data_IF_042991729483
#
_entry.id   IF_042991729483
#
_cell.length_a   1.000
_cell.length_b   1.000
_cell.length_c   1.000
_cell.angle_alpha   90.00
_cell.angle_beta   90.00
_cell.angle_gamma   90.00
#
_symmetry.space_group_name_H-M   'P 1'
#
loop_
_entity.id
_entity.type
_entity.pdbx_description
1 polymer ?
#
# COMPACT_ATOMS: atom_id res chain seq x y z
N UNK A 1 -6.60 13.37 24.55
CA UNK A 1 -4.98 13.17 23.89
C UNK A 1 -4.74 11.99 23.63
N UNK A 2 -3.98 11.71 24.93
CA UNK A 2 -3.08 10.03 25.61
C UNK A 2 -4.40 9.22 24.59
N UNK A 3 -5.31 9.14 24.33
CA UNK A 3 -6.21 7.96 23.35
C UNK A 3 -5.68 8.15 22.04
N UNK A 4 -6.17 9.33 21.73
CA UNK A 4 -5.47 9.87 20.64
C UNK A 4 -4.33 9.79 19.94
N UNK A 5 -3.04 9.68 20.33
CA UNK A 5 -1.25 9.09 20.55
C UNK A 5 -1.47 7.68 20.86
N UNK A 6 -2.22 6.85 21.50
CA UNK A 6 -2.10 5.39 21.47
C UNK A 6 -2.54 4.52 20.47
N UNK A 7 -4.11 5.43 19.46
CA UNK A 7 -4.60 5.21 18.21
C UNK A 7 -3.51 5.12 17.60
N UNK A 8 -2.72 6.25 17.19
CA UNK A 8 -2.19 6.52 16.16
C UNK A 8 -0.45 5.94 16.12
N UNK A 9 -0.28 5.83 17.11
CA UNK A 9 1.29 5.32 17.42
C UNK A 9 1.35 4.00 17.52
N UNK A 10 0.69 2.95 18.48
CA UNK A 10 0.35 1.83 19.13
C UNK A 10 -0.54 0.55 17.74
N UNK A 11 -1.97 1.35 18.26
CA UNK A 11 -2.85 0.42 17.48
C UNK A 11 -3.90 1.06 17.39
N UNK A 12 -4.76 0.81 16.06
CA UNK A 12 -3.68 0.21 14.88
C UNK A 12 -2.97 0.76 13.97
N UNK A 13 -2.08 1.90 14.75
CA UNK A 13 -1.38 2.64 13.98
C UNK A 13 -0.17 2.09 13.93
N UNK A 14 0.79 2.81 13.68
CA UNK A 14 2.53 2.32 13.02
C UNK A 14 2.81 1.43 13.51
N UNK A 15 2.93 0.88 15.03
CA UNK A 15 3.76 0.14 15.11
C UNK A 15 2.65 -1.25 14.85
N UNK A 16 1.56 -1.20 14.95
CA UNK A 16 0.84 -2.50 14.65
C UNK A 16 0.93 -2.56 13.15
N UNK A 17 0.46 -1.77 12.42
CA UNK A 17 0.60 -1.88 10.84
C UNK A 17 2.16 -2.52 10.17
N UNK A 18 2.92 -1.69 11.01
CA UNK A 18 4.55 -2.49 10.80
C UNK A 18 4.83 -4.12 10.99
N UNK A 19 4.55 -4.21 11.94
CA UNK A 19 4.53 -5.43 12.55
C UNK A 19 3.87 -6.52 11.72
N UNK A 20 2.33 -6.05 11.35
CA UNK A 20 1.61 -7.10 10.42
C UNK A 20 2.12 -7.08 9.30
N UNK A 21 2.35 -6.01 8.45
CA UNK A 21 3.25 -5.94 6.90
C UNK A 21 4.33 -6.90 7.51
N UNK A 22 5.04 -6.72 8.07
CA UNK A 22 6.60 -7.79 7.92
C UNK A 22 5.92 -8.99 8.20
N UNK A 23 4.65 -9.65 9.46
CA UNK A 23 4.31 -10.89 8.73
C UNK A 23 3.85 -11.08 7.83
N UNK A 24 2.92 -10.12 7.31
CA UNK A 24 2.32 -10.58 6.00
C UNK A 24 3.23 -10.74 5.28
N UNK A 25 4.45 -9.99 4.91
CA UNK A 25 5.48 -10.40 3.82
C UNK A 25 6.25 -11.79 4.16
N UNK A 26 5.84 -12.03 5.41
CA UNK A 26 6.89 -13.46 5.74
C UNK A 26 5.92 -14.76 5.19
N UNK A 27 4.47 -14.21 5.93
CA UNK A 27 3.12 -15.21 4.75
C UNK A 27 3.80 -15.39 3.49
N UNK A 28 3.96 -14.22 2.85
CA UNK A 28 3.98 -14.12 1.36
C UNK A 28 5.56 -15.36 0.83
N UNK A 29 6.13 -14.94 1.42
CA UNK A 29 7.52 -15.83 1.62
C UNK A 29 7.45 -17.70 1.34
N UNK A 30 6.64 -17.64 2.84
CA UNK A 30 5.85 -19.12 2.94
C UNK A 30 5.93 -20.01 2.26
N UNK A 31 4.38 -18.83 1.55
CA UNK A 31 3.33 -19.56 0.54
C UNK A 31 4.20 -19.50 -1.12
N UNK A 32 4.84 -18.93 -0.98
CA UNK A 32 5.76 -19.10 -2.68
C UNK A 32 6.77 -20.27 -1.99
N UNK A 33 7.32 -20.59 -1.00
CA UNK A 33 8.28 -22.00 -1.20
C UNK A 33 7.74 -22.99 -0.82
N UNK A 34 6.47 -22.74 -0.23
CA UNK A 34 5.65 -24.04 -0.34
C UNK A 34 5.37 -24.61 -1.97
N UNK A 35 4.37 -23.55 -2.49
CA UNK A 35 4.58 -23.74 -3.70
C UNK A 35 5.69 -24.22 -4.99
N UNK A 36 6.46 -23.62 -4.38
CA UNK A 36 7.84 -24.61 -5.45
C UNK A 36 8.77 -25.76 -4.35
N UNK A 37 7.30 -25.96 -3.41
CA UNK A 37 8.39 -27.58 -2.86
C UNK A 37 9.72 -27.28 -2.14
N UNK A 38 9.93 -25.89 -1.57
CA UNK A 38 11.26 -25.77 -1.30
C UNK A 38 10.68 -25.56 1.09
N UNK A 39 11.78 -25.46 1.51
CA UNK A 39 11.45 -24.92 2.98
C UNK A 39 11.34 -23.44 3.28
N UNK A 40 10.38 -22.79 2.95
CA UNK A 40 10.63 -21.40 3.49
C UNK A 40 10.83 -20.56 4.65
N UNK A 41 11.85 -19.35 4.73
CA UNK A 41 11.82 -18.59 5.86
C UNK A 41 11.21 -19.12 6.85
N UNK A 42 12.32 -18.48 8.73
CA UNK A 42 11.42 -18.61 9.95
C UNK A 42 10.86 -17.45 10.21
N UNK A 43 9.97 -17.39 11.04
CA UNK A 43 8.39 -16.35 11.31
C UNK A 43 9.69 -15.17 11.35
N UNK A 44 10.77 -15.15 12.14
CA UNK A 44 11.48 -13.69 12.44
C UNK A 44 12.38 -13.01 11.31
N UNK A 45 11.93 -13.83 10.17
CA UNK A 45 13.09 -13.58 8.81
C UNK A 45 13.34 -12.08 8.67
N UNK A 46 12.18 -11.76 8.83
CA UNK A 46 12.12 -10.24 7.94
C UNK A 46 12.46 -9.31 8.98
N UNK A 47 12.18 -9.79 10.27
CA UNK A 47 12.56 -8.78 11.00
C UNK A 47 14.56 -8.50 11.35
N UNK A 48 14.94 -9.62 10.91
CA UNK A 48 16.39 -9.79 10.87
C UNK A 48 17.09 -9.27 9.49
N UNK A 49 16.40 -9.36 8.01
CA UNK A 49 16.21 -8.81 7.27
C UNK A 49 16.29 -6.96 7.37
N UNK A 50 15.39 -6.48 8.11
CA UNK A 50 15.53 -5.48 8.35
C UNK A 50 16.58 -4.83 9.22
N UNK A 51 17.22 -5.52 10.37
CA UNK A 51 18.28 -5.41 11.28
C UNK A 51 19.34 -5.37 10.14
N UNK A 52 19.56 -6.75 9.62
CA UNK A 52 20.78 -6.35 8.74
C UNK A 52 21.09 -5.35 7.75
N UNK A 53 19.62 -5.53 7.20
CA UNK A 53 20.16 -3.45 6.24
C UNK A 53 19.79 -2.41 6.99
N UNK A 54 19.95 -2.35 8.24
CA UNK A 54 19.83 -0.82 8.63
C UNK A 54 21.63 -1.13 9.26
N UNK A 55 22.50 -2.22 9.10
CA UNK A 55 23.68 -2.34 8.92
C UNK A 55 24.62 -1.69 8.03
N UNK A 56 23.82 -2.00 6.81
CA UNK A 56 24.78 -1.62 5.89
C UNK A 56 24.87 -0.45 5.27
N UNK A 57 26.30 -0.17 5.19
CA UNK A 57 26.63 1.26 4.13
C UNK A 57 25.49 1.92 3.26
N UNK A 58 25.41 2.67 3.34
CA UNK A 58 24.51 3.54 2.21
C UNK A 58 25.45 3.94 1.12
N UNK A 59 24.90 4.08 0.18
CA UNK A 59 25.85 3.79 -1.45
C UNK A 59 24.90 5.43 -1.50
N UNK A 60 25.12 6.42 -2.15
CA UNK A 60 24.20 7.50 -2.82
C UNK A 60 25.19 7.77 -3.69
N UNK A 61 24.74 8.36 -4.52
CA UNK A 61 24.83 8.93 -6.29
C UNK A 61 25.14 10.44 -5.68
N UNK A 62 26.16 11.04 -6.28
CA UNK A 62 26.66 12.33 -6.36
C UNK A 62 26.03 12.89 -6.88
N UNK A 63 25.34 14.31 -6.43
CA UNK A 63 24.77 15.07 -6.89
C UNK A 63 22.87 15.20 -6.68
N UNK A 64 22.58 14.21 -6.23
CA UNK A 64 20.92 14.00 -5.69
C UNK A 64 20.45 13.15 -4.40
N UNK A 65 21.58 13.99 -3.16
CA UNK A 65 21.95 13.04 -1.86
C UNK A 65 19.72 13.35 -1.46
N UNK A 66 19.64 14.68 -1.09
CA UNK A 66 18.88 14.47 -0.73
C UNK A 66 16.88 14.21 -1.46
N UNK A 67 16.90 13.92 -2.61
CA UNK A 67 16.34 13.71 -3.31
C UNK A 67 15.83 12.23 -3.30
N UNK A 68 17.08 11.50 -3.37
CA UNK A 68 17.49 10.00 -3.13
C UNK A 68 16.82 9.44 -1.75
N UNK A 69 17.46 10.08 -0.41
CA UNK A 69 17.60 9.96 0.48
C UNK A 69 16.01 9.93 1.03
N UNK A 70 15.14 10.71 0.59
CA UNK A 70 13.73 11.26 1.13
C UNK A 70 13.06 10.55 -0.01
N UNK A 71 13.28 9.91 -0.90
CA UNK A 71 11.86 8.91 -1.85
C UNK A 71 11.44 8.01 -1.22
N UNK A 72 12.38 7.16 -0.57
CA UNK A 72 12.25 6.15 0.24
C UNK A 72 10.98 6.17 1.77
N UNK A 73 11.64 7.30 2.46
CA UNK A 73 10.85 8.10 3.52
C UNK A 73 9.40 8.61 3.28
N UNK A 74 9.02 9.31 1.93
CA UNK A 74 7.94 9.21 1.85
C UNK A 74 6.97 8.61 1.23
N UNK A 75 7.55 7.42 0.75
CA UNK A 75 6.41 6.12 0.32
C UNK A 75 6.24 5.41 1.57
N UNK A 76 7.73 5.13 2.55
CA UNK A 76 6.98 4.65 3.83
C UNK A 76 5.93 5.49 4.52
N UNK A 77 5.95 7.16 4.72
CA UNK A 77 4.91 7.75 5.92
C UNK A 77 3.96 7.57 4.69
N UNK A 78 3.53 7.82 4.00
CA UNK A 78 2.22 7.49 3.06
C UNK A 78 1.56 6.26 3.37
N UNK A 79 2.12 5.27 3.27
CA UNK A 79 1.86 3.85 3.55
C UNK A 79 1.09 3.73 4.88
N UNK A 80 1.92 4.10 5.86
CA UNK A 80 1.66 4.27 7.46
C UNK A 80 0.11 4.88 7.67
N UNK A 81 0.56 5.74 6.94
CA UNK A 81 -0.85 6.99 7.21
C UNK A 81 -1.72 6.00 6.84
N UNK A 82 -1.77 5.84 5.72
CA UNK A 82 -3.39 4.57 4.99
C UNK A 82 -3.52 3.61 5.81
N UNK A 83 -2.52 3.04 6.34
CA UNK A 83 -2.89 2.05 7.43
C UNK A 83 -3.53 2.85 8.66
N UNK A 84 -2.49 3.14 9.09
CA UNK A 84 -3.34 4.22 10.48
C UNK A 84 -4.96 4.51 9.81
N UNK A 85 -5.61 5.30 9.18
CA UNK A 85 -6.83 5.94 8.61
C UNK A 85 -7.54 4.58 8.76
N UNK A 86 -7.22 3.73 7.82
CA UNK A 86 -8.05 2.42 7.72
C UNK A 86 -8.36 1.89 9.17
N UNK A 87 -7.22 1.07 9.80
CA UNK A 87 -7.44 0.44 10.85
C UNK A 87 -8.09 1.61 12.43
N UNK A 88 -7.69 3.00 11.84
CA UNK A 88 -8.97 4.00 12.69
C UNK A 88 -10.17 3.96 12.37
N UNK A 89 -10.32 3.69 11.21
CA UNK A 89 -11.82 3.94 10.78
C UNK A 89 -12.82 2.48 11.18
N UNK A 90 -12.04 1.47 10.95
CA UNK A 90 -12.54 -0.24 11.20
C UNK A 90 -12.83 -0.03 12.64
N UNK A 91 -12.17 0.20 13.67
CA UNK A 91 -12.59 0.59 14.89
C UNK A 91 -13.50 1.55 15.31
N UNK A 92 -13.68 2.72 14.55
CA UNK A 92 -14.31 3.67 15.15
C UNK A 92 -15.03 4.39 14.07
N UNK A 93 -15.60 4.11 13.18
CA UNK A 93 -16.71 4.40 12.17
C UNK A 93 -16.75 5.62 12.39
N UNK A 94 -17.59 6.08 13.51
CA UNK A 94 -18.34 7.35 13.63
C UNK A 94 -18.08 8.19 14.75
N UNK A 95 -16.97 8.04 15.79
CA UNK A 95 -16.49 8.67 16.42
C UNK A 95 -15.03 9.46 16.71
N UNK A 96 -14.97 9.46 14.67
CA UNK A 96 -13.73 10.36 14.48
C UNK A 96 -13.81 10.84 12.99
N UNK A 97 -13.33 11.71 12.38
CA UNK A 97 -13.12 11.94 11.12
C UNK A 97 -11.76 11.33 10.79
N UNK A 98 -11.84 9.84 10.04
CA UNK A 98 -10.68 8.90 10.05
C UNK A 98 -10.08 8.92 9.01
N UNK A 99 -10.68 9.56 7.51
CA UNK A 99 -10.15 10.12 6.76
C UNK A 99 -11.24 9.76 5.43
N UNK A 100 -11.25 10.54 4.31
CA UNK A 100 -12.17 10.35 2.75
C UNK A 100 -11.23 9.34 2.52
N UNK A 101 -12.21 9.02 1.91
CA UNK A 101 -11.34 7.68 0.71
C UNK A 101 -10.68 8.02 -0.46
N UNK A 102 -10.95 9.70 -1.33
CA UNK A 102 -10.15 10.28 -1.93
C UNK A 102 -8.62 10.57 -1.34
N UNK A 103 -8.82 10.84 0.16
CA UNK A 103 -7.51 11.06 0.83
C UNK A 103 -6.74 9.49 0.94
N UNK A 104 -7.10 8.47 1.00
CA UNK A 104 -6.45 7.52 0.83
C UNK A 104 -6.20 6.78 -0.41
N UNK A 105 -7.17 7.13 -1.51
CA UNK A 105 -6.49 6.82 -3.05
C UNK A 105 -5.38 7.76 -3.42
N UNK A 106 -5.25 9.99 -3.02
CA UNK A 106 -3.98 10.05 -2.94
C UNK A 106 -2.61 9.62 -2.48
N UNK A 107 -3.16 9.30 -0.92
CA UNK A 107 -2.03 8.39 -0.37
C UNK A 107 -1.37 7.07 -0.87
N UNK A 108 -2.61 6.22 -1.44
CA UNK A 108 -1.96 5.46 -2.03
C UNK A 108 -0.98 5.28 -3.32
N UNK A 109 -1.21 6.89 -3.88
CA UNK A 109 -0.14 6.83 -5.17
C UNK A 109 1.07 6.92 -5.04
N UNK A 110 1.53 7.67 -3.99
CA UNK A 110 2.73 8.24 -3.68
C UNK A 110 3.56 7.05 -3.13
N UNK A 111 3.61 6.12 -2.86
CA UNK A 111 4.93 5.15 -3.10
C UNK A 111 5.07 4.99 -4.38
N UNK A 112 4.57 4.98 -5.02
CA UNK A 112 5.06 4.31 -6.72
C UNK A 112 5.74 5.95 -6.67
N UNK A 113 5.15 6.99 -6.47
CA UNK A 113 5.98 8.18 -7.37
C UNK A 113 7.10 8.40 -6.27
N UNK A 114 7.43 8.13 -5.21
CA UNK A 114 8.68 8.29 -3.87
C UNK A 114 9.50 6.85 -5.01
N UNK A 115 9.31 5.56 -5.58
CA UNK A 115 10.03 4.85 -6.19
C UNK A 115 10.77 5.66 -7.75
N UNK A 116 9.54 5.93 -8.24
CA UNK A 116 9.97 7.12 -9.75
C UNK A 116 10.86 8.00 -9.56
N UNK A 117 10.77 8.81 -8.37
CA UNK A 117 11.03 9.80 -7.91
C UNK A 117 13.11 9.42 -7.27
N UNK A 118 12.67 8.22 -6.65
CA UNK A 118 14.40 7.96 -6.10
C UNK A 118 14.80 7.23 -7.35
N UNK A 119 14.64 6.47 -7.59
CA UNK A 119 15.04 5.97 -9.68
C UNK A 119 15.66 7.09 -10.30
N UNK A 120 14.93 8.06 -10.71
CA UNK A 120 14.93 8.91 -11.46
C UNK A 120 16.54 10.08 -10.83
N UNK A 121 16.66 9.83 -9.40
CA UNK A 121 17.49 10.54 -8.73
C UNK A 121 18.93 9.48 -8.54
N UNK A 122 19.10 8.26 -9.08
CA UNK A 122 20.25 7.56 -9.04
C UNK A 122 21.30 7.83 -10.42
N UNK A 123 21.04 8.83 -11.16
CA UNK A 123 22.10 8.91 -12.32
C UNK A 123 22.68 8.13 -13.03
N UNK A 124 21.54 6.84 -13.46
CA UNK A 124 21.65 5.53 -14.19
C UNK A 124 20.55 5.53 -15.13
N UNK A 125 21.52 5.06 -15.83
CA UNK A 125 20.82 5.00 -17.25
C UNK A 125 19.49 3.63 -17.12
N UNK A 126 19.96 3.09 -16.72
CA UNK A 126 18.68 1.65 -16.62
C UNK A 126 18.14 1.93 -15.18
N UNK A 127 17.83 2.81 -14.33
CA UNK A 127 17.12 3.14 -13.22
C UNK A 127 16.36 4.18 -14.01
N UNK A 128 16.68 5.00 -15.22
CA UNK A 128 15.61 5.78 -15.82
C UNK A 128 15.08 4.94 -16.04
N UNK A 129 15.26 4.13 -16.77
CA UNK A 129 14.21 3.12 -17.42
C UNK A 129 13.27 2.05 -16.61
N UNK A 130 13.80 1.79 -15.49
CA UNK A 130 12.78 1.54 -14.66
C UNK A 130 11.74 2.12 -13.97
N UNK A 131 12.03 3.27 -14.12
CA UNK A 131 11.60 4.63 -13.58
C UNK A 131 10.37 5.02 -14.64
N UNK A 132 10.65 4.57 -16.17
CA UNK A 132 9.92 4.53 -17.11
C UNK A 132 8.57 3.70 -17.34
N UNK A 133 9.21 2.38 -17.07
CA UNK A 133 8.33 1.29 -17.01
C UNK A 133 7.11 1.40 -15.49
N UNK A 134 7.64 1.89 -14.70
CA UNK A 134 6.59 2.11 -13.20
C UNK A 134 5.82 3.40 -14.03
N UNK A 135 6.00 4.17 -13.74
CA UNK A 135 5.21 5.17 -14.44
C UNK A 135 3.76 4.64 -15.42
N UNK A 136 4.68 3.89 -16.52
CA UNK A 136 3.51 2.89 -17.36
C UNK A 136 2.56 2.37 -17.12
N UNK A 137 3.19 1.68 -15.83
CA UNK A 137 2.26 0.64 -15.14
C UNK A 137 1.24 1.73 -14.01
N UNK A 138 1.81 2.59 -13.39
CA UNK A 138 1.07 3.34 -12.52
C UNK A 138 -0.04 4.14 -13.37
N UNK A 139 0.04 4.29 -14.16
CA UNK A 139 -0.92 4.73 -15.31
C UNK A 139 -2.08 4.26 -15.54
N UNK A 140 -1.76 2.88 -16.05
CA UNK A 140 -2.53 1.60 -16.34
C UNK A 140 -3.28 1.16 -15.26
N UNK A 141 -2.64 0.72 -13.95
CA UNK A 141 -3.89 0.68 -13.22
C UNK A 141 -4.67 1.13 -12.32
N UNK A 142 -4.16 2.80 -12.31
CA UNK A 142 -5.14 3.86 -11.51
C UNK A 142 -6.28 4.16 -12.31
N UNK A 143 -6.28 4.20 -13.04
CA UNK A 143 -7.89 4.56 -13.95
C UNK A 143 -9.10 3.38 -13.61
N UNK A 144 -8.73 1.99 -13.30
CA UNK A 144 -9.43 1.17 -13.29
C UNK A 144 -9.96 0.80 -11.88
N UNK A 145 -8.67 1.22 -11.25
CA UNK A 145 -8.35 1.00 -9.54
C UNK A 145 -9.34 2.15 -9.08
N UNK A 146 -9.78 3.25 -9.74
CA UNK A 146 -10.80 4.69 -8.97
C UNK A 146 -12.07 4.45 -9.78
N UNK A 147 -12.26 3.61 -10.82
CA UNK A 147 -13.22 3.50 -11.39
C UNK A 147 -13.81 2.06 -10.52
N UNK A 148 -13.41 1.28 -9.88
CA UNK A 148 -13.99 0.57 -8.95
C UNK A 148 -14.08 0.72 -7.66
N UNK A 149 -13.97 1.87 -7.10
CA UNK A 149 -14.01 2.77 -6.41
C UNK A 149 -15.15 3.25 -6.15
N UNK A 150 -15.29 4.14 -7.34
CA UNK A 150 -16.54 4.61 -7.49
C UNK A 150 -17.65 3.92 -7.49
N UNK A 151 -17.67 2.35 -7.84
CA UNK A 151 -18.78 1.78 -7.67
C UNK A 151 -18.99 1.71 -6.59
N UNK A 152 -18.49 1.57 -5.31
CA UNK A 152 -18.60 1.44 -3.87
C UNK A 152 -19.19 2.97 -3.39
N UNK A 153 -18.84 3.69 -4.11
CA UNK A 153 -19.58 5.35 -3.23
C UNK A 153 -20.91 5.08 -3.69
N UNK A 154 -21.18 5.00 -5.26
CA UNK A 154 -22.43 4.83 -5.77
C UNK A 154 -23.40 4.13 -4.88
N UNK A 155 -22.89 3.04 -4.93
CA UNK A 155 -23.74 2.22 -3.78
C UNK A 155 -23.78 2.54 -2.34
N UNK A 156 -22.76 2.91 -1.96
CA UNK A 156 -23.19 3.72 -0.38
C UNK A 156 -23.61 5.12 -0.51
N UNK A 157 -24.93 5.49 -1.27
CA UNK A 157 -25.54 6.48 -1.41
C UNK A 157 -24.95 7.57 -1.58
N UNK A 158 -23.56 7.78 -2.24
CA UNK A 158 -22.81 8.68 -2.52
C UNK A 158 -22.27 9.15 -2.05
N UNK A 159 -21.82 8.20 -0.63
CA UNK A 159 -21.07 8.91 0.74
C UNK A 159 -19.34 8.64 0.29
N UNK A 160 -18.53 9.42 0.70
CA UNK A 160 -17.03 8.69 0.05
C UNK A 160 -16.00 9.07 1.74
N UNK A 161 -16.90 9.19 2.82
CA UNK A 161 -16.40 8.91 4.10
C UNK A 161 -16.35 7.84 4.27
N UNK A 162 -15.27 7.03 5.15
CA UNK A 162 -15.21 5.52 4.92
C UNK A 162 -15.76 4.75 6.07
N UNK A 163 -16.16 5.82 7.23
CA UNK A 163 -17.10 5.19 8.20
C UNK A 163 -18.09 4.68 7.97
N UNK A 164 -18.89 5.90 6.91
CA UNK A 164 -20.35 5.40 6.47
C UNK A 164 -20.69 4.64 5.37
N UNK A 165 -19.54 4.68 4.82
CA UNK A 165 -19.56 3.28 3.52
C UNK A 165 -19.54 2.25 4.56
N UNK A 166 -19.03 1.99 5.70
CA UNK A 166 -18.84 0.96 6.80
C UNK A 166 -19.96 0.38 7.27
N UNK A 167 -20.97 1.22 7.59
CA UNK A 167 -22.05 1.41 8.13
C UNK A 167 -23.24 1.21 7.78
N UNK A 168 -23.06 1.34 6.40
CA UNK A 168 -23.94 1.16 4.87
C UNK A 168 -24.16 -0.05 4.63
N UNK A 169 -22.76 -0.56 4.72
CA UNK A 169 -22.43 -2.00 4.32
C UNK A 169 -23.08 -3.17 5.85
N UNK A 170 -23.26 -2.60 7.06
CA UNK A 170 -23.58 -3.34 8.16
C UNK A 170 -24.98 -3.01 7.78
N UNK A 171 -25.59 -2.03 7.71
CA UNK A 171 -27.07 -2.24 7.39
C UNK A 171 -27.94 -3.00 6.68
N UNK A 172 -27.11 -2.48 4.89
CA UNK A 172 -27.84 -2.93 4.33
C UNK A 172 -27.15 -4.45 3.38
N UNK A 173 -26.56 -4.39 4.10
CA UNK A 173 -25.20 -5.93 3.62
C UNK A 173 -24.51 -5.39 2.59
N UNK A 174 -23.63 -6.49 2.11
CA UNK A 174 -22.26 -6.43 1.59
C UNK A 174 -22.22 -5.55 0.36
N UNK A 175 -21.65 -4.41 -0.40
CA UNK A 175 -21.63 -4.56 -1.90
C UNK A 175 -21.38 -5.72 -2.75
N UNK A 176 -20.30 -6.46 -2.40
CA UNK A 176 -20.17 -7.35 -3.31
C UNK A 176 -21.33 -8.41 -3.46
N UNK A 177 -22.90 -8.04 -2.61
CA UNK A 177 -23.39 -8.92 -3.07
C UNK A 177 -24.54 -8.65 -4.61
N UNK A 178 -23.85 -7.58 -5.23
CA UNK A 178 -24.42 -7.40 -6.58
C UNK A 178 -23.84 -7.62 -7.41
N UNK A 179 -24.10 -7.70 -8.91
CA UNK A 179 -23.22 -8.24 -9.94
C UNK A 179 -22.24 -6.85 -10.13
N UNK A 180 -22.54 -5.98 -10.35
CA UNK A 180 -21.24 -4.59 -10.36
C UNK A 180 -20.52 -4.69 -9.29
N UNK A 181 -21.01 -5.23 -8.10
CA UNK A 181 -19.89 -5.01 -6.98
C UNK A 181 -18.62 -6.09 -6.91
N UNK A 182 -19.18 -7.31 -7.41
CA UNK A 182 -18.34 -8.64 -7.68
C UNK A 182 -17.30 -8.07 -8.54
N UNK A 183 -17.62 -7.33 -9.85
CA UNK A 183 -17.23 -6.82 -11.11
C UNK A 183 -16.01 -5.84 -10.82
N UNK A 184 -16.68 -4.72 -10.04
CA UNK A 184 -15.60 -3.93 -9.28
C UNK A 184 -14.60 -4.26 -8.22
N UNK A 185 -14.97 -5.73 -7.41
CA UNK A 185 -14.14 -6.22 -6.40
C UNK A 185 -12.95 -7.12 -7.58
N UNK A 186 -13.68 -7.54 -8.60
CA UNK A 186 -12.14 -8.52 -9.08
C UNK A 186 -10.99 -7.84 -10.04
N UNK A 187 -11.99 -6.53 -10.23
CA UNK A 187 -10.68 -5.50 -10.69
C UNK A 187 -9.74 -4.61 -10.11
N UNK A 188 -10.89 -4.08 -8.74
CA UNK A 188 -9.92 -3.85 -7.71
C UNK A 188 -8.66 -5.01 -6.77
N UNK A 189 -8.77 -6.32 -7.45
CA UNK A 189 -8.09 -7.31 -6.75
C UNK A 189 -7.20 -7.09 -7.95
N UNK A 190 -7.09 -7.36 -8.90
CA UNK A 190 -6.22 -7.45 -10.14
C UNK A 190 -5.16 -5.98 -10.01
N UNK A 191 -5.98 -5.06 -9.99
CA UNK A 191 -5.04 -4.05 -9.88
C UNK A 191 -4.35 -3.63 -8.62
N UNK A 192 -4.85 -3.98 -7.74
CA UNK A 192 -4.02 -4.12 -6.06
C UNK A 192 -2.96 -5.19 -6.14
N UNK A 193 -2.99 -6.06 -6.92
CA UNK A 193 -1.44 -6.92 -7.39
C UNK A 193 -0.63 -6.12 -8.40
N UNK A 194 -0.92 -5.18 -9.55
CA UNK A 194 -0.64 -4.22 -10.05
C UNK A 194 0.38 -3.50 -9.64
N UNK A 195 -0.44 -2.64 -8.35
CA UNK A 195 0.09 -1.75 -7.31
C UNK A 195 1.45 -1.92 -6.54
N UNK A 196 1.31 -3.42 -5.86
CA UNK A 196 2.00 -4.06 -4.81
C UNK A 196 3.10 -4.53 -6.04
N UNK A 197 3.28 -4.48 -7.52
CA UNK A 197 4.43 -4.98 -7.78
C UNK A 197 5.04 -6.12 -8.17
N UNK A 198 3.67 -6.99 -7.57
CA UNK A 198 4.05 -8.55 -7.67
C UNK A 198 3.52 -8.95 -8.96
N UNK A 199 4.34 -10.14 -9.02
CA UNK A 199 4.03 -11.29 -10.53
C UNK A 199 2.52 -11.24 -10.82
N UNK A 200 2.27 -11.17 -11.75
CA UNK A 200 2.42 -11.24 -13.17
C UNK A 200 2.63 -9.62 -13.91
N UNK A 201 2.88 -8.75 -12.45
CA UNK A 201 2.80 -7.28 -13.07
C UNK A 201 3.98 -6.76 -12.20
N UNK A 202 5.59 -6.87 -12.74
CA UNK A 202 6.29 -6.65 -11.80
C UNK A 202 7.52 -6.53 -12.97
N UNK A 203 7.21 -5.59 -13.94
CA UNK A 203 8.21 -5.01 -15.51
C UNK A 203 8.33 -4.26 -15.15
N UNK A 204 8.25 -3.03 -13.71
CA UNK A 204 9.55 -1.98 -13.00
C UNK A 204 10.66 -2.90 -12.19
N UNK A 205 10.29 -3.97 -11.37
CA UNK A 205 10.94 -4.39 -11.02
C UNK A 205 12.04 -5.27 -11.27
N UNK A 206 11.65 -5.90 -12.42
CA UNK A 206 12.37 -7.22 -13.39
C UNK A 206 13.45 -6.55 -13.83
N UNK A 207 14.44 -7.72 -13.96
CA UNK A 207 16.01 -7.77 -14.46
C UNK A 207 15.26 -7.84 -15.32
#
# INVERSE_FOLDING_TARGET
MIKIFFNYLIFPGFLFSACVGLIAGWIDRKVTARIQWRVGPPWYQNFVDIVKLLGKETIVPAGAKITFLLSPVLGLLSTILVATILGVTVRLPLESFAGDLIVVLYLLIIPAIAIIIGASSSHNPLASVGASREMKLVLGYELPFILSIIVVIIKSAGSIQIGSILNHQINFGSNLASFSGILAFLVAIICMQAKLGFVPFDMSEAE
#
